data_IF_256525249802
#
_entry.id   IF_256525249802
#
_cell.length_a   1.000
_cell.length_b   1.000
_cell.length_c   1.000
_cell.angle_alpha   90.00
_cell.angle_beta   90.00
_cell.angle_gamma   90.00
#
_symmetry.space_group_name_H-M   'P 1'
#
loop_
_entity.id
_entity.type
_entity.pdbx_description
1 polymer ?
#
# COMPACT_ATOMS: atom_id res chain seq x y z
N UNK A 1 -31.44 -16.71 15.62
CA UNK A 1 -30.75 -17.48 15.04
C UNK A 1 -30.49 -16.44 13.61
N UNK A 2 -31.08 -15.36 13.02
CA UNK A 2 -31.05 -14.95 11.40
C UNK A 2 -30.33 -13.87 11.56
N UNK A 3 -30.58 -13.30 12.85
CA UNK A 3 -29.27 -11.52 12.78
C UNK A 3 -28.05 -11.63 13.19
N UNK A 4 -27.67 -13.88 13.56
CA UNK A 4 -26.02 -13.69 13.69
C UNK A 4 -25.86 -13.53 12.41
N UNK A 5 -26.81 -14.60 11.50
CA UNK A 5 -26.05 -14.71 10.42
C UNK A 5 -25.95 -13.14 9.35
N UNK A 6 -26.84 -12.37 9.44
CA UNK A 6 -26.40 -11.26 8.56
C UNK A 6 -25.34 -10.24 9.25
N UNK A 7 -25.00 -10.43 10.44
CA UNK A 7 -23.98 -9.75 10.84
C UNK A 7 -22.51 -10.39 10.71
N UNK A 8 -22.73 -11.73 10.78
CA UNK A 8 -21.30 -12.58 10.15
C UNK A 8 -21.37 -12.31 8.52
N UNK A 9 -22.36 -12.25 7.22
CA UNK A 9 -22.12 -12.22 6.28
C UNK A 9 -21.87 -10.70 5.88
N UNK A 10 -22.15 -9.78 6.72
CA UNK A 10 -21.90 -8.10 6.57
C UNK A 10 -20.41 -8.12 6.98
N UNK A 11 -19.96 -8.56 7.90
CA UNK A 11 -18.15 -9.05 8.46
C UNK A 11 -17.75 -9.58 7.16
N UNK A 12 -18.26 -10.59 6.91
CA UNK A 12 -17.08 -11.73 5.69
C UNK A 12 -17.51 -11.10 4.56
N UNK A 13 -17.67 -10.13 3.97
CA UNK A 13 -17.84 -9.05 2.75
C UNK A 13 -17.10 -8.41 2.61
N UNK A 14 -16.21 -8.13 3.66
CA UNK A 14 -15.38 -6.66 4.06
C UNK A 14 -13.77 -7.42 4.07
N UNK A 15 -13.48 -8.93 3.69
CA UNK A 15 -12.43 -9.56 4.33
C UNK A 15 -11.68 -10.70 2.80
N UNK A 16 -11.96 -9.76 1.49
CA UNK A 16 -11.93 -10.31 0.35
C UNK A 16 -10.47 -9.38 0.63
N UNK A 17 -9.37 -9.54 0.62
CA UNK A 17 -8.37 -9.39 -0.28
C UNK A 17 -7.71 -9.29 -1.82
N UNK A 18 -7.92 -7.49 -2.22
CA UNK A 18 -7.74 -7.58 -3.37
C UNK A 18 -6.48 -7.36 -3.39
N UNK A 19 -5.75 -8.91 -3.76
CA UNK A 19 -4.53 -8.96 -4.93
C UNK A 19 -4.98 -8.96 -6.14
N UNK A 20 -4.80 -7.99 -6.59
CA UNK A 20 -5.07 -7.65 -8.22
C UNK A 20 -3.90 -6.77 -8.93
N UNK A 21 -3.62 -7.43 -9.64
CA UNK A 21 -3.59 -6.77 -10.94
C UNK A 21 -4.45 -5.70 -11.85
N UNK A 22 -3.75 -4.54 -11.81
CA UNK A 22 -4.08 -3.09 -12.12
C UNK A 22 -4.64 -3.29 -13.76
N UNK A 23 -5.31 -3.97 -14.58
CA UNK A 23 -5.86 -3.61 -15.53
C UNK A 23 -6.64 -1.87 -15.68
N UNK A 24 -6.68 -1.04 -16.23
CA UNK A 24 -7.16 0.18 -16.38
C UNK A 24 -8.54 -0.18 -17.20
N UNK A 25 -9.04 -0.35 -16.51
CA UNK A 25 -10.24 0.08 -17.70
C UNK A 25 -11.11 1.51 -17.42
N UNK A 26 -11.02 2.32 -17.36
CA UNK A 26 -11.48 3.77 -17.51
C UNK A 26 -12.76 3.65 -17.67
N UNK A 27 -13.79 3.35 -17.43
CA UNK A 27 -15.63 4.35 -17.88
C UNK A 27 -15.05 5.71 -16.70
N UNK A 28 -15.22 6.91 -17.98
CA UNK A 28 -15.61 8.28 -18.11
C UNK A 28 -16.79 8.92 -17.76
N UNK A 29 -16.99 8.83 -16.66
CA UNK A 29 -17.93 9.72 -16.13
C UNK A 29 -17.82 11.19 -16.19
N UNK A 30 -18.14 12.07 -16.82
CA UNK A 30 -17.76 13.31 -16.83
C UNK A 30 -18.66 13.90 -16.03
N UNK A 31 -18.39 14.93 -14.46
CA UNK A 31 -18.73 15.92 -14.33
C UNK A 31 -17.73 17.39 -14.57
N UNK A 32 -18.98 17.81 -15.39
CA UNK A 32 -18.02 18.97 -15.21
C UNK A 32 -18.70 19.97 -14.09
N UNK A 33 -17.71 20.47 -13.10
CA UNK A 33 -17.71 21.73 -12.69
C UNK A 33 -15.87 22.58 -13.51
N UNK A 34 -16.29 23.30 -14.00
CA UNK A 34 -15.27 24.37 -14.60
C UNK A 34 -14.63 25.44 -13.49
N UNK A 35 -13.45 25.20 -13.05
CA UNK A 35 -12.57 26.32 -12.63
C UNK A 35 -11.52 26.34 -13.61
N UNK A 36 -11.56 27.07 -14.20
CA UNK A 36 -10.33 27.55 -15.63
C UNK A 36 -8.98 27.33 -14.48
N UNK A 37 -8.29 26.26 -14.62
CA UNK A 37 -6.86 25.92 -14.83
C UNK A 37 -6.31 25.94 -15.92
N UNK A 38 -5.56 26.76 -15.71
CA UNK A 38 -4.35 26.79 -17.53
C UNK A 38 -3.36 25.57 -17.52
N UNK A 39 -4.04 24.74 -16.70
CA UNK A 39 -3.45 22.95 -17.11
C UNK A 39 -5.23 22.20 -17.29
N UNK A 40 -4.74 21.58 -18.45
CA UNK A 40 -5.29 20.64 -18.94
C UNK A 40 -5.34 19.24 -18.02
N UNK A 41 -6.08 19.39 -16.80
CA UNK A 41 -6.23 18.28 -16.15
C UNK A 41 -7.64 17.25 -16.17
N UNK A 42 -7.78 16.29 -16.27
CA UNK A 42 -8.90 15.60 -16.10
C UNK A 42 -9.10 14.57 -15.53
N UNK A 43 -10.71 14.72 -14.51
CA UNK A 43 -10.72 14.24 -13.30
C UNK A 43 -12.10 12.62 -13.56
N UNK A 44 -11.68 11.55 -13.43
CA UNK A 44 -11.96 10.34 -12.96
C UNK A 44 -11.93 9.75 -11.69
N UNK A 45 -13.02 8.39 -12.12
CA UNK A 45 -12.78 7.58 -10.63
C UNK A 45 -11.99 6.47 -11.18
N UNK A 46 -11.40 6.07 -10.86
CA UNK A 46 -10.88 4.50 -10.50
C UNK A 46 -11.00 3.80 -9.23
N UNK A 47 -11.87 2.54 -9.70
CA UNK A 47 -12.13 2.20 -8.26
C UNK A 47 -12.37 2.86 -6.85
N UNK A 48 -13.23 3.62 -7.16
CA UNK A 48 -13.81 4.77 -6.27
C UNK A 48 -13.03 5.72 -5.90
N UNK A 49 -11.65 5.68 -6.23
CA UNK A 49 -10.38 6.72 -6.02
C UNK A 49 -10.88 7.52 -6.79
N UNK A 50 -10.86 9.10 -6.17
CA UNK A 50 -10.52 10.12 -7.24
C UNK A 50 -9.08 10.76 -7.67
N UNK A 51 -8.77 10.17 -9.38
CA UNK A 51 -8.12 10.46 -10.10
C UNK A 51 -8.19 11.51 -10.74
N UNK A 52 -6.94 12.26 -10.95
CA UNK A 52 -6.77 13.17 -12.17
C UNK A 52 -5.79 13.10 -12.63
N UNK A 53 -5.34 13.27 -13.71
CA UNK A 53 -4.27 13.30 -15.36
C UNK A 53 -4.61 14.19 -15.85
N UNK A 54 -2.77 14.34 -15.94
CA UNK A 54 -2.77 16.13 -15.96
C UNK A 54 -1.32 15.60 -17.14
N UNK A 55 -1.01 15.15 -18.10
CA UNK A 55 -0.23 14.53 -19.19
C UNK A 55 -0.76 16.02 -19.89
N UNK A 56 0.76 16.98 -19.69
CA UNK A 56 0.37 17.88 -20.97
C UNK A 56 1.85 18.66 -21.10
N UNK A 57 2.38 18.52 -22.38
CA UNK A 57 3.44 18.82 -22.71
C UNK A 57 4.03 20.45 -22.32
N UNK A 58 3.09 21.35 -21.57
CA UNK A 58 3.46 22.44 -21.28
C UNK A 58 3.50 22.25 -19.59
N UNK A 59 3.39 21.50 -19.01
CA UNK A 59 3.34 21.33 -17.30
C UNK A 59 4.66 21.10 -16.90
N UNK A 60 5.39 22.17 -16.58
CA UNK A 60 6.84 22.06 -15.63
C UNK A 60 6.39 21.90 -14.68
N UNK A 61 5.79 21.43 -13.48
CA UNK A 61 5.51 21.38 -12.16
C UNK A 61 4.10 21.15 -11.91
N UNK A 62 4.14 20.66 -10.53
CA UNK A 62 2.88 19.73 -10.09
C UNK A 62 1.75 21.06 -9.74
N UNK A 63 0.94 21.16 -10.33
CA UNK A 63 -0.73 22.01 -10.20
C UNK A 63 -0.78 22.08 -8.87
N UNK A 64 -1.18 23.63 -8.60
CA UNK A 64 -1.61 23.56 -6.81
C UNK A 64 -2.78 23.49 -6.56
N UNK A 65 -3.65 23.77 -7.60
CA UNK A 65 -5.33 23.84 -7.68
C UNK A 65 -6.04 22.88 -8.28
N UNK A 66 -5.31 21.67 -7.75
CA UNK A 66 -6.44 20.05 -8.26
C UNK A 66 -7.18 20.05 -6.65
N UNK A 67 -7.72 19.54 -7.22
CA UNK A 67 -8.88 18.96 -5.91
C UNK A 67 -8.02 18.43 -4.45
N UNK A 68 -7.87 18.71 -3.46
CA UNK A 68 -6.87 18.21 -2.15
C UNK A 68 -7.54 16.57 -1.95
N UNK A 69 -8.76 16.05 -2.36
CA UNK A 69 -8.91 14.81 -1.96
C UNK A 69 -8.36 14.59 -3.00
N UNK A 70 -7.58 14.21 -3.89
CA UNK A 70 -7.17 12.99 -5.39
C UNK A 70 -6.47 12.08 -4.60
N UNK A 71 -6.66 11.21 -4.88
CA UNK A 71 -5.99 9.73 -4.20
C UNK A 71 -4.99 9.25 -5.46
N UNK A 72 -5.49 9.72 -6.65
CA UNK A 72 -4.14 9.19 -7.83
C UNK A 72 -4.07 10.61 -8.61
N UNK A 73 -2.82 10.47 -8.89
CA UNK A 73 -2.09 11.51 -9.49
C UNK A 73 -1.06 11.15 -10.61
N UNK A 74 -1.77 11.62 -11.89
CA UNK A 74 -0.83 11.21 -13.39
C UNK A 74 -0.50 12.39 -13.48
N UNK A 75 0.51 12.84 -13.67
CA UNK A 75 1.72 14.03 -14.27
C UNK A 75 2.63 13.24 -15.38
N UNK A 76 2.66 12.01 -15.84
CA UNK A 76 3.18 11.74 -16.81
C UNK A 76 3.07 11.90 -18.02
N UNK A 77 4.29 11.75 -19.25
CA UNK A 77 4.46 12.19 -20.44
C UNK A 77 4.64 14.15 -20.38
N UNK A 78 4.99 14.19 -19.26
CA UNK A 78 5.09 16.10 -19.12
C UNK A 78 6.77 16.93 -19.36
N UNK A 79 6.78 18.27 -18.85
CA UNK A 79 8.09 18.74 -18.88
C UNK A 79 8.16 18.65 -17.69
N UNK A 80 7.97 18.13 -16.31
CA UNK A 80 8.49 18.32 -14.84
C UNK A 80 9.89 17.94 -14.22
N UNK A 81 10.72 19.22 -14.43
CA UNK A 81 12.25 18.76 -13.80
C UNK A 81 12.40 18.93 -12.40
N UNK A 82 11.62 19.45 -11.32
CA UNK A 82 11.70 19.30 -9.73
C UNK A 82 10.69 19.22 -9.09
N UNK A 83 10.99 18.26 -8.24
CA UNK A 83 10.23 18.01 -7.31
C UNK A 83 10.49 18.78 -6.04
N UNK A 84 9.77 20.08 -5.55
CA UNK A 84 10.04 20.89 -4.38
C UNK A 84 9.65 20.31 -2.99
N UNK A 85 10.21 20.52 -1.61
CA UNK A 85 9.16 20.21 -0.37
C UNK A 85 7.71 20.61 -0.51
N UNK A 86 7.40 21.58 -1.35
CA UNK A 86 6.07 21.81 -1.34
C UNK A 86 5.31 21.10 -2.46
N UNK A 87 5.71 20.51 -3.61
CA UNK A 87 5.24 20.16 -4.78
C UNK A 87 3.94 19.18 -4.64
N UNK A 88 3.74 18.67 -3.47
CA UNK A 88 2.59 17.79 -3.30
C UNK A 88 1.93 18.07 -1.62
N UNK A 89 2.48 19.44 -1.48
CA UNK A 89 1.46 19.67 0.20
C UNK A 89 0.22 19.58 0.58
N UNK A 90 -0.60 20.37 -0.87
CA UNK A 90 -1.89 20.49 -0.66
C UNK A 90 -2.80 18.52 -0.85
N UNK A 91 -1.80 17.86 -1.20
CA UNK A 91 -2.84 16.54 -1.46
C UNK A 91 -1.94 15.76 -0.68
N UNK A 92 -2.25 15.40 0.90
CA UNK A 92 -2.20 14.51 1.52
C UNK A 92 -2.36 12.72 1.52
N UNK A 93 -3.64 13.06 0.61
CA UNK A 93 -4.13 11.75 0.83
C UNK A 93 -3.96 10.92 -0.67
N UNK A 94 -2.74 11.09 -1.23
CA UNK A 94 -2.03 10.50 -2.54
C UNK A 94 -1.82 8.81 -2.19
N UNK A 95 -2.35 7.99 -2.80
CA UNK A 95 -1.97 6.68 -3.04
C UNK A 95 -0.98 6.47 -4.07
N UNK A 96 -1.13 7.14 -4.80
CA UNK A 96 -0.35 6.78 -6.21
C UNK A 96 -0.12 7.98 -7.08
N UNK A 97 1.38 8.35 -7.41
CA UNK A 97 1.94 9.37 -7.73
C UNK A 97 2.49 8.59 -9.20
N UNK A 98 2.13 9.09 -10.71
CA UNK A 98 2.89 9.02 -11.83
C UNK A 98 3.55 9.73 -12.62
N UNK A 99 4.41 10.05 -12.54
CA UNK A 99 5.69 10.61 -13.14
C UNK A 99 6.48 10.16 -13.69
N UNK A 100 5.97 9.63 -14.67
CA UNK A 100 6.62 8.48 -15.79
C UNK A 100 6.96 9.43 -16.60
N UNK A 101 8.24 9.34 -17.14
CA UNK A 101 8.23 10.08 -18.83
C UNK A 101 8.14 11.55 -18.59
N UNK A 102 9.29 11.82 -17.99
CA UNK A 102 9.29 13.19 -17.49
C UNK A 102 10.82 14.10 -17.56
N UNK A 103 10.94 14.66 -17.27
CA UNK A 103 12.63 15.31 -16.94
C UNK A 103 12.92 15.76 -15.78
N UNK A 104 12.52 15.20 -14.63
CA UNK A 104 12.73 15.21 -13.25
C UNK A 104 14.43 15.17 -13.18
N UNK A 105 15.22 16.01 -12.67
CA UNK A 105 16.66 15.61 -11.97
C UNK A 105 16.89 16.02 -10.66
N UNK A 106 16.03 16.82 -10.24
CA UNK A 106 16.19 17.30 -8.94
C UNK A 106 14.83 16.75 -8.12
N UNK A 107 15.26 16.24 -6.89
CA UNK A 107 13.98 15.86 -5.83
C UNK A 107 14.58 16.29 -4.50
N UNK A 108 14.14 17.20 -3.77
CA UNK A 108 14.52 17.81 -2.70
C UNK A 108 13.76 16.69 -1.55
N UNK A 109 14.57 16.84 -0.01
CA UNK A 109 14.68 15.84 0.00
C UNK A 109 13.42 15.34 1.43
N UNK A 110 12.54 16.32 1.35
CA UNK A 110 11.04 16.49 1.70
C UNK A 110 10.16 16.41 0.91
N UNK A 111 10.44 16.27 -0.52
CA UNK A 111 9.05 16.29 -1.28
C UNK A 111 7.73 15.37 -0.96
N UNK A 112 8.62 13.95 -0.68
CA UNK A 112 7.78 13.29 -0.23
C UNK A 112 7.02 13.01 1.00
N UNK A 113 7.63 13.55 2.10
CA UNK A 113 7.71 13.85 3.28
C UNK A 113 5.81 13.66 4.13
N UNK A 114 4.84 14.65 3.22
CA UNK A 114 3.66 14.66 3.41
C UNK A 114 2.74 13.46 3.11
N UNK A 115 3.37 12.34 2.04
CA UNK A 115 2.78 11.42 1.68
C UNK A 115 2.67 10.14 2.21
N UNK A 116 2.15 10.27 3.64
CA UNK A 116 1.84 9.34 4.55
C UNK A 116 1.26 7.55 3.88
N UNK A 117 0.47 7.92 2.71
CA UNK A 117 -0.22 6.91 2.46
C UNK A 117 0.29 6.64 1.17
N UNK A 118 1.53 7.20 0.49
CA UNK A 118 1.89 6.46 -0.90
C UNK A 118 1.44 4.78 -0.57
N UNK A 119 1.49 4.84 -1.57
CA UNK A 119 1.54 2.84 -1.82
C UNK A 119 2.81 2.93 -3.36
N UNK A 120 2.28 3.62 -3.96
CA UNK A 120 3.30 3.33 -5.21
C UNK A 120 3.48 4.88 -6.25
N UNK A 121 4.85 4.66 -6.38
CA UNK A 121 5.58 5.77 -6.93
C UNK A 121 6.34 5.50 -8.38
N UNK A 122 6.21 5.95 -9.24
CA UNK A 122 6.34 5.69 -10.38
C UNK A 122 6.90 7.12 -11.15
N UNK A 123 8.49 7.12 -11.20
CA UNK A 123 9.33 8.11 -11.95
C UNK A 123 10.19 7.15 -12.80
N UNK A 124 9.65 6.49 -13.56
CA UNK A 124 10.53 5.67 -14.71
C UNK A 124 10.36 6.55 -15.57
N UNK A 125 11.74 6.81 -16.83
CA UNK A 125 11.86 7.69 -17.58
C UNK A 125 12.46 8.78 -17.56
N UNK A 126 13.28 9.66 -16.38
CA UNK A 126 13.15 10.83 -15.95
C UNK A 126 15.49 10.72 -15.74
N UNK A 127 15.18 12.07 -15.21
CA UNK A 127 17.14 12.29 -15.18
C UNK A 127 17.36 11.71 -13.50
N UNK A 128 16.72 11.81 -12.74
CA UNK A 128 16.72 11.38 -11.63
C UNK A 128 18.48 10.55 -11.12
N UNK A 129 19.26 11.12 -10.35
CA UNK A 129 20.37 10.65 -10.01
C UNK A 129 20.52 10.68 -8.06
N UNK A 130 19.24 10.88 -7.89
CA UNK A 130 19.21 10.69 -6.15
C UNK A 130 18.16 10.72 -6.11
N UNK A 131 17.81 10.28 -4.71
CA UNK A 131 16.31 10.35 -4.01
C UNK A 131 16.05 10.48 -2.47
N UNK A 132 15.16 11.23 -2.04
CA UNK A 132 14.85 11.54 -0.89
C UNK A 132 15.25 10.16 0.33
N UNK A 133 15.72 10.37 1.35
CA UNK A 133 16.24 9.42 2.02
C UNK A 133 14.95 8.79 3.14
N UNK A 134 14.35 9.74 2.91
CA UNK A 134 13.06 9.50 3.76
C UNK A 134 11.78 8.74 3.17
N UNK A 135 12.05 8.57 1.70
CA UNK A 135 11.37 7.88 0.45
C UNK A 135 10.96 6.67 1.12
N UNK A 136 11.95 5.65 1.18
CA UNK A 136 11.98 4.00 1.79
C UNK A 136 11.53 3.80 3.51
N UNK A 137 11.07 5.03 3.59
CA UNK A 137 10.80 5.14 5.05
C UNK A 137 8.80 5.21 5.26
N UNK A 138 8.28 5.72 4.08
CA UNK A 138 7.16 5.62 4.16
C UNK A 138 6.59 4.46 4.18
N UNK A 139 5.36 4.52 5.37
CA UNK A 139 4.67 2.98 6.27
C UNK A 139 3.77 2.30 5.19
N UNK A 140 3.56 2.68 3.98
CA UNK A 140 2.68 2.11 3.18
C UNK A 140 3.09 2.11 1.74
N UNK A 141 4.54 2.40 1.35
CA UNK A 141 4.90 2.45 0.07
C UNK A 141 5.57 1.33 -0.25
N UNK A 142 4.69 0.24 -1.08
CA UNK A 142 5.04 -0.92 -1.96
C UNK A 142 5.57 -1.03 -3.12
N UNK A 143 5.67 -0.44 -4.03
CA UNK A 143 6.02 -0.31 -5.23
C UNK A 143 6.59 0.70 -5.73
N UNK A 144 7.98 0.54 -5.88
CA UNK A 144 8.53 1.65 -6.75
C UNK A 144 9.24 1.81 -8.17
N UNK A 145 9.14 2.52 -9.16
CA UNK A 145 9.27 1.86 -10.44
C UNK A 145 10.57 3.15 -10.50
N UNK A 146 11.40 3.02 -10.74
CA UNK A 146 12.63 3.69 -11.12
C UNK A 146 13.73 3.90 -12.23
N UNK A 147 12.62 2.84 -13.21
CA UNK A 147 13.68 2.58 -14.39
C UNK A 147 13.91 3.55 -15.18
N UNK A 148 14.96 3.14 -15.91
CA UNK A 148 15.26 4.27 -17.21
C UNK A 148 15.93 5.55 -16.63
N UNK A 149 16.86 5.76 -15.54
CA UNK A 149 17.23 6.88 -14.62
C UNK A 149 19.11 6.92 -14.69
N UNK A 150 19.34 7.67 -13.62
CA UNK A 150 20.60 7.47 -13.54
C UNK A 150 21.57 7.26 -12.28
N UNK A 151 20.33 6.57 -11.48
CA UNK A 151 20.92 6.50 -10.25
C UNK A 151 22.18 5.20 -9.81
N UNK A 152 22.81 5.67 -9.32
CA UNK A 152 23.67 4.53 -8.73
C UNK A 152 24.11 3.66 -7.33
N UNK A 153 24.96 3.22 -7.05
CA UNK A 153 24.47 2.34 -5.99
C UNK A 153 24.08 3.48 -4.79
N UNK A 154 24.91 4.50 -4.39
CA UNK A 154 24.95 5.11 -3.23
C UNK A 154 24.00 5.88 -2.97
N UNK A 155 23.01 5.66 -3.66
CA UNK A 155 21.43 6.08 -3.31
C UNK A 155 20.79 5.09 -2.37
N UNK A 156 20.87 3.70 -3.03
CA UNK A 156 20.31 2.80 -2.26
C UNK A 156 21.13 2.07 -1.42
N UNK A 157 22.30 2.52 -0.56
CA UNK A 157 22.74 2.88 1.00
C UNK A 157 22.01 3.54 2.27
N UNK A 158 20.80 2.68 1.79
CA UNK A 158 19.73 3.26 3.08
C UNK A 158 19.16 2.30 3.47
N UNK A 159 18.85 2.37 4.54
CA UNK A 159 17.86 1.02 5.77
C UNK A 159 16.26 1.55 5.31
N UNK A 160 15.85 0.42 4.92
CA UNK A 160 14.12 0.61 4.53
C UNK A 160 13.38 -0.23 4.74
N UNK A 161 12.09 0.61 5.91
CA UNK A 161 11.03 0.17 6.62
C UNK A 161 10.03 0.66 5.98
N UNK A 162 9.81 0.69 4.74
CA UNK A 162 8.25 0.55 4.27
C UNK A 162 8.56 -0.79 4.02
N UNK A 163 7.08 -1.09 4.00
CA UNK A 163 6.85 -2.65 2.99
C UNK A 163 7.10 -2.75 1.33
N UNK A 164 8.01 -2.84 0.80
CA UNK A 164 8.44 -3.21 -0.30
C UNK A 164 8.14 -4.71 -0.98
N UNK A 165 7.31 -4.72 -1.94
CA UNK A 165 6.86 -5.69 -2.40
C UNK A 165 7.42 -6.01 -3.95
N UNK A 166 7.60 -4.41 -4.84
CA UNK A 166 8.18 -4.29 -6.13
C UNK A 166 8.77 -3.25 -6.11
N UNK A 167 10.41 -3.55 -6.98
CA UNK A 167 11.25 -2.69 -6.80
C UNK A 167 12.14 -2.63 -8.54
N UNK A 168 11.62 -1.66 -9.17
CA UNK A 168 12.39 -1.56 -10.83
C UNK A 168 12.98 -0.46 -10.67
N UNK A 169 14.39 -0.89 -11.11
CA UNK A 169 15.41 -0.61 -10.85
C UNK A 169 16.19 -0.38 -12.42
N UNK A 170 15.92 -1.14 -13.55
CA UNK A 170 16.63 -1.44 -15.01
C UNK A 170 16.96 -0.27 -15.62
N UNK A 171 17.96 -0.24 -16.57
CA UNK A 171 18.51 0.89 -17.31
C UNK A 171 18.95 1.87 -16.30
N UNK A 172 20.02 1.52 -15.34
CA UNK A 172 20.35 2.48 -14.40
C UNK A 172 21.73 2.51 -14.42
N UNK A 173 22.43 2.83 -13.31
CA UNK A 173 24.16 2.55 -13.04
C UNK A 173 24.55 1.93 -12.16
N UNK A 174 24.07 0.61 -11.77
CA UNK A 174 23.84 -0.10 -10.53
C UNK A 174 24.95 -0.61 -11.01
N UNK A 175 26.38 -1.05 -10.27
CA UNK A 175 27.37 -1.84 -10.60
C UNK A 175 27.20 -3.12 -8.98
N UNK A 176 26.33 -3.21 -8.14
CA UNK A 176 25.59 -4.26 -7.09
C UNK A 176 24.77 -4.33 -7.03
N UNK A 177 24.33 -5.30 -6.37
CA UNK A 177 22.32 -5.07 -5.87
C UNK A 177 22.71 -4.01 -4.81
N UNK A 178 20.82 -3.49 -5.01
CA UNK A 178 20.63 -2.48 -3.66
C UNK A 178 21.24 -3.04 -2.19
N UNK A 179 22.28 -1.82 -1.92
CA UNK A 179 22.19 -1.82 -0.09
C UNK A 179 20.91 -1.35 0.93
N UNK A 180 20.09 -2.03 0.82
CA UNK A 180 19.04 -1.05 1.72
C UNK A 180 18.57 -2.27 2.75
N UNK A 181 19.44 -2.47 3.56
CA UNK A 181 19.77 -3.75 5.06
C UNK A 181 18.21 -4.83 4.19
N UNK A 182 17.07 -5.10 5.45
CA UNK A 182 17.12 -6.39 4.81
C UNK A 182 15.14 -5.82 3.97
N UNK A 183 15.06 -6.58 3.34
CA UNK A 183 13.09 -6.14 2.29
C UNK A 183 12.90 -7.66 2.56
N UNK A 184 12.21 -7.74 3.70
CA UNK A 184 11.44 -9.19 4.18
C UNK A 184 10.34 -9.05 3.08
N UNK A 185 9.93 -7.96 3.02
CA UNK A 185 8.51 -8.15 1.91
C UNK A 185 8.74 -8.22 0.56
N UNK A 186 10.17 -8.21 -0.19
CA UNK A 186 10.27 -7.61 -1.34
C UNK A 186 10.34 -9.49 -2.26
N UNK A 187 9.29 -9.32 -3.26
CA UNK A 187 8.63 -10.19 -4.27
C UNK A 187 9.25 -10.46 -5.74
N UNK A 188 9.55 -8.72 -5.93
CA UNK A 188 9.85 -8.48 -7.47
C UNK A 188 11.06 -7.43 -7.35
N UNK A 189 12.13 -8.16 -8.17
CA UNK A 189 13.18 -6.95 -7.71
C UNK A 189 14.08 -7.27 -9.76
N UNK A 190 13.54 -6.40 -10.49
CA UNK A 190 14.24 -5.85 -11.47
C UNK A 190 15.33 -4.85 -11.62
N UNK A 191 16.49 -5.66 -11.44
CA UNK A 191 17.95 -4.92 -11.97
C UNK A 191 18.38 -4.68 -13.04
N UNK A 192 17.39 -5.74 -14.36
CA UNK A 192 18.20 -6.00 -15.51
C UNK A 192 18.65 -4.27 -16.35
N UNK A 193 19.62 -4.33 -17.27
CA UNK A 193 20.39 -3.56 -18.00
C UNK A 193 21.45 -2.22 -17.02
N UNK A 194 21.96 -3.00 -16.22
CA UNK A 194 22.69 -2.04 -15.54
C UNK A 194 24.05 -2.49 -15.42
N UNK A 195 24.91 -2.01 -14.96
CA UNK A 195 26.78 -2.37 -14.63
C UNK A 195 27.00 -3.70 -13.36
N UNK A 196 25.93 -4.40 -13.38
CA UNK A 196 26.03 -5.39 -12.30
C UNK A 196 27.14 -6.54 -12.44
N UNK A 197 28.19 -6.50 -12.43
CA UNK A 197 29.49 -7.62 -12.37
C UNK A 197 29.27 -8.97 -11.42
N UNK A 198 28.44 -9.19 -10.64
CA UNK A 198 28.65 -10.29 -9.30
C UNK A 198 27.42 -9.88 -9.15
N UNK A 199 26.69 -11.14 -8.37
CA UNK A 199 25.48 -11.33 -7.22
C UNK A 199 25.90 -12.53 -6.43
N UNK A 200 25.76 -12.44 -4.94
CA UNK A 200 26.09 -13.47 -4.09
C UNK A 200 24.75 -13.99 -3.31
N UNK A 201 24.95 -15.32 -2.92
CA UNK A 201 23.86 -15.80 -2.01
C UNK A 201 23.45 -15.01 -0.82
N UNK A 202 25.07 -14.27 -0.25
CA UNK A 202 25.28 -13.46 0.70
C UNK A 202 23.87 -12.02 0.64
N UNK A 203 24.43 -11.83 0.03
CA UNK A 203 23.57 -10.37 -1.17
C UNK A 203 21.62 -10.95 -1.11
N UNK A 204 21.68 -11.95 -1.75
CA UNK A 204 20.48 -12.72 -1.88
C UNK A 204 20.21 -12.70 -0.35
N UNK A 205 20.52 -13.16 0.55
CA UNK A 205 19.45 -13.97 1.78
C UNK A 205 19.26 -12.48 2.34
N UNK A 206 19.10 -10.83 2.19
CA UNK A 206 18.64 -10.32 2.81
C UNK A 206 17.04 -10.08 2.09
N UNK A 207 17.13 -10.84 0.60
CA UNK A 207 15.36 -10.96 0.22
C UNK A 207 14.94 -11.82 0.31
N UNK A 208 14.28 -12.02 1.65
CA UNK A 208 13.95 -13.50 1.98
C UNK A 208 12.94 -13.87 1.22
N UNK A 209 11.71 -13.18 0.53
CA UNK A 209 10.50 -13.53 0.23
C UNK A 209 10.77 -12.80 -1.29
N UNK A 210 11.68 -13.25 -2.03
CA UNK A 210 12.27 -12.55 -3.43
C UNK A 210 11.64 -14.06 -3.80
N UNK A 211 10.21 -13.66 -5.10
CA UNK A 211 10.13 -14.57 -6.00
C UNK A 211 10.60 -14.70 -7.31
N UNK A 212 11.13 -13.23 -7.76
CA UNK A 212 11.49 -13.28 -9.28
C UNK A 212 12.77 -11.73 -9.14
N UNK A 213 13.58 -12.06 -9.69
CA UNK A 213 14.62 -11.52 -9.82
C UNK A 213 15.46 -11.37 -11.41
N UNK A 214 14.95 -10.24 -11.71
CA UNK A 214 15.46 -9.64 -13.17
C UNK A 214 16.84 -8.94 -13.16
N UNK A 215 17.92 -9.58 -13.47
CA UNK A 215 19.17 -9.53 -13.51
C UNK A 215 20.14 -9.29 -15.08
N UNK A 216 19.21 -9.80 -16.16
CA UNK A 216 19.41 -9.84 -17.12
C UNK A 216 20.59 -8.61 -18.71
N UNK A 217 21.04 -8.43 -19.24
CA UNK A 217 21.75 -7.82 -19.39
C UNK A 217 22.35 -6.78 -18.67
N UNK A 218 22.87 -7.46 -17.87
CA UNK A 218 24.22 -6.91 -16.83
C UNK A 218 25.51 -7.99 -17.26
N UNK A 219 26.87 -7.50 -16.96
CA UNK A 219 28.59 -7.54 -17.16
C UNK A 219 28.46 -9.02 -16.50
N UNK A 220 27.27 -9.50 -15.96
CA UNK A 220 27.27 -10.77 -14.84
C UNK A 220 28.50 -11.86 -15.50
N UNK A 221 29.66 -11.81 -14.19
CA UNK A 221 30.77 -13.16 -14.77
C UNK A 221 30.04 -14.69 -13.86
N UNK A 222 29.01 -14.52 -14.68
CA UNK A 222 28.59 -16.45 -14.17
C UNK A 222 29.43 -17.00 -14.44
N UNK A 223 30.84 -17.56 -13.85
CA UNK A 223 31.38 -18.93 -13.61
C UNK A 223 31.32 -19.87 -13.64
N UNK A 224 30.43 -20.51 -14.55
CA UNK A 224 29.67 -21.69 -14.92
C UNK A 224 30.60 -23.10 -14.34
N UNK A 225 31.57 -22.97 -14.37
CA UNK A 225 33.35 -24.08 -13.94
C UNK A 225 33.85 -23.76 -12.39
N UNK A 226 32.86 -23.12 -11.87
CA UNK A 226 33.05 -22.91 -10.30
C UNK A 226 31.92 -23.21 -9.23
N UNK A 227 32.43 -23.53 -8.42
CA UNK A 227 31.79 -24.00 -6.90
C UNK A 227 30.71 -22.79 -6.69
N UNK A 228 30.53 -21.47 -6.62
CA UNK A 228 29.95 -20.47 -6.33
C UNK A 228 28.57 -20.65 -7.54
N UNK A 229 28.81 -20.69 -8.78
CA UNK A 229 27.87 -21.37 -9.82
C UNK A 229 26.82 -22.18 -8.73
N UNK A 230 27.47 -23.22 -8.81
CA UNK A 230 26.54 -24.75 -7.87
C UNK A 230 25.80 -24.22 -6.74
N UNK A 231 26.54 -23.28 -5.70
CA UNK A 231 25.85 -22.79 -4.66
C UNK A 231 24.84 -21.58 -4.60
N UNK A 232 24.88 -20.59 -5.82
CA UNK A 232 24.33 -19.75 -6.53
C UNK A 232 22.97 -20.68 -7.07
N UNK A 233 22.64 -21.62 -8.14
CA UNK A 233 21.57 -22.46 -8.08
C UNK A 233 21.25 -23.03 -7.67
N UNK A 234 21.49 -23.72 -7.04
CA UNK A 234 21.43 -24.42 -5.06
C UNK A 234 19.95 -23.30 -4.71
N UNK A 235 20.82 -22.30 -4.00
CA UNK A 235 20.02 -21.06 -3.39
C UNK A 235 18.80 -20.76 -4.34
N UNK A 236 18.85 -20.64 -5.20
CA UNK A 236 17.27 -20.00 -6.23
C UNK A 236 16.25 -21.58 -6.45
N UNK A 237 17.42 -22.62 -6.28
CA UNK A 237 16.23 -23.53 -6.39
C UNK A 237 15.40 -23.78 -5.51
N UNK A 238 16.20 -23.95 -3.89
CA UNK A 238 15.59 -23.99 -2.84
C UNK A 238 14.58 -22.76 -2.38
N UNK A 239 14.78 -22.02 -2.60
CA UNK A 239 14.00 -20.50 -2.25
C UNK A 239 12.92 -20.39 -3.18
N UNK A 240 12.91 -21.28 -4.39
CA UNK A 240 12.19 -20.88 -5.88
C UNK A 240 12.19 -19.37 -6.03
N UNK A 241 13.48 -19.24 -6.27
CA UNK A 241 13.54 -17.94 -7.05
C UNK A 241 13.91 -17.24 -8.58
N UNK A 242 12.71 -17.13 -9.50
CA UNK A 242 12.88 -17.43 -10.86
C UNK A 242 13.88 -16.08 -10.98
N UNK A 243 15.02 -16.67 -11.57
CA UNK A 243 16.26 -15.54 -11.91
C UNK A 243 16.46 -15.64 -13.69
N UNK A 244 16.99 -14.41 -13.98
CA UNK A 244 17.24 -14.16 -14.93
C UNK A 244 18.42 -13.03 -15.39
N UNK A 245 19.51 -13.77 -16.08
CA UNK A 245 19.29 -14.70 -16.74
C UNK A 245 19.09 -16.13 -16.21
N UNK A 246 18.95 -17.05 -17.13
CA UNK A 246 19.11 -18.66 -16.22
C UNK A 246 20.86 -18.77 -15.99
N UNK A 247 20.80 -19.31 -14.44
CA UNK A 247 22.10 -19.76 -14.15
C UNK A 247 22.69 -21.30 -14.46
N UNK A 248 23.73 -21.13 -15.76
CA UNK A 248 24.03 -22.83 -16.02
C UNK A 248 25.49 -22.85 -15.28
N UNK A 249 25.22 -24.03 -14.77
CA UNK A 249 27.07 -24.19 -14.31
C UNK A 249 27.14 -25.78 -14.87
N UNK A 250 28.50 -25.94 -15.37
CA UNK A 250 29.14 -27.18 -16.06
C UNK A 250 28.39 -28.33 -15.39
N UNK A 251 28.51 -29.49 -15.61
CA UNK A 251 28.53 -31.02 -14.97
C UNK A 251 29.77 -31.25 -14.12
N UNK A 252 30.87 -30.86 -14.64
CA UNK A 252 32.01 -30.99 -14.08
C UNK A 252 31.99 -29.84 -12.66
N UNK A 253 31.64 -28.73 -12.60
CA UNK A 253 31.43 -27.88 -11.36
C UNK A 253 30.30 -28.72 -10.67
N UNK A 254 29.41 -28.92 -10.89
CA UNK A 254 28.22 -30.28 -10.00
C UNK A 254 29.06 -31.37 -9.41
N UNK A 255 30.10 -31.86 -9.59
CA UNK A 255 30.69 -33.29 -9.82
C UNK A 255 31.77 -32.87 -8.33
N UNK A 256 32.54 -31.91 -8.88
CA UNK A 256 33.62 -30.98 -7.92
C UNK A 256 33.01 -30.54 -6.86
N UNK A 257 31.65 -29.52 -6.67
CA UNK A 257 31.14 -28.51 -5.56
C UNK A 257 29.98 -29.67 -5.06
N UNK A 258 29.45 -30.81 -5.89
CA UNK A 258 28.60 -31.25 -5.11
C UNK A 258 27.90 -30.85 -3.69
N UNK A 259 28.97 -30.97 -2.74
CA UNK A 259 29.48 -31.04 -1.29
C UNK A 259 29.21 -29.80 -0.93
N UNK A 260 29.46 -28.76 -1.29
CA UNK A 260 29.65 -27.11 -0.85
C UNK A 260 28.38 -26.67 -0.07
N UNK A 261 28.06 -25.86 1.41
CA UNK A 261 27.26 -26.05 1.52
C UNK A 261 27.13 -24.33 2.03
N UNK A 262 26.11 -23.71 2.09
CA UNK A 262 26.15 -22.12 2.37
C UNK A 262 26.97 -21.83 3.61
N UNK A 263 27.59 -20.73 3.40
CA UNK A 263 28.72 -20.28 4.52
C UNK A 263 27.08 -20.02 5.82
N UNK A 264 27.83 -20.21 6.84
CA UNK A 264 26.99 -19.69 8.27
C UNK A 264 26.37 -18.07 8.25
N UNK A 265 27.60 -17.17 7.92
CA UNK A 265 27.35 -16.18 7.60
C UNK A 265 25.69 -15.72 6.63
N UNK A 266 25.39 -16.45 5.57
CA UNK A 266 24.70 -16.59 4.62
C UNK A 266 23.57 -17.07 4.92
N UNK A 267 23.30 -17.62 5.94
CA UNK A 267 22.58 -18.44 6.69
C UNK A 267 21.90 -17.79 7.97
N UNK A 268 22.43 -17.23 9.08
CA UNK A 268 22.20 -16.27 9.33
C UNK A 268 21.36 -14.65 9.39
N UNK A 269 22.00 -14.25 7.73
CA UNK A 269 21.25 -13.23 7.39
C UNK A 269 19.84 -13.33 6.92
N UNK A 270 19.72 -15.02 6.29
CA UNK A 270 18.38 -15.12 5.76
C UNK A 270 17.63 -15.24 6.97
N UNK A 271 18.50 -16.33 8.09
CA UNK A 271 17.12 -15.92 9.36
C UNK A 271 16.94 -15.06 9.64
N UNK A 272 18.15 -13.65 9.91
CA UNK A 272 16.83 -12.82 10.22
C UNK A 272 16.08 -11.93 9.77
N UNK A 273 16.63 -12.33 8.95
CA UNK A 273 15.26 -11.88 7.21
C UNK A 273 13.68 -12.49 7.24
N UNK A 274 13.60 -14.14 7.57
CA UNK A 274 12.70 -14.21 7.51
C UNK A 274 12.24 -14.03 9.28
N UNK A 275 12.79 -13.90 10.12
CA UNK A 275 11.95 -13.88 11.60
C UNK A 275 11.43 -12.42 11.52
N UNK A 276 12.33 -11.12 11.00
CA UNK A 276 11.53 -10.47 10.96
C UNK A 276 10.47 -10.15 9.71
N UNK A 277 9.95 -10.95 8.41
CA UNK A 277 8.88 -11.07 8.34
C UNK A 277 8.05 -11.84 8.93
N UNK A 278 8.26 -12.64 9.87
CA UNK A 278 7.36 -13.58 10.80
C UNK A 278 7.17 -12.54 11.95
N UNK A 279 7.59 -11.36 11.95
CA UNK A 279 6.90 -10.75 13.60
C UNK A 279 6.15 -9.73 12.51
N UNK A 280 6.33 -9.53 11.34
CA UNK A 280 5.89 -8.18 10.42
C UNK A 280 4.53 -9.16 10.41
N UNK A 281 4.24 -10.15 9.66
CA UNK A 281 3.12 -10.88 9.81
C UNK A 281 2.10 -11.17 11.09
N UNK A 282 2.74 -11.54 12.24
CA UNK A 282 2.30 -11.59 13.34
C UNK A 282 1.70 -10.44 13.68
N UNK A 283 2.22 -9.27 13.88
CA UNK A 283 1.59 -7.87 14.17
C UNK A 283 0.04 -7.34 12.89
N UNK A 284 0.85 -8.04 12.05
CA UNK A 284 -0.37 -7.21 11.46
C UNK A 284 -1.51 -8.41 11.84
N UNK A 285 -1.34 -9.48 11.77
CA UNK A 285 -2.35 -10.54 11.78
C UNK A 285 -3.23 -9.72 13.29
N UNK A 286 -2.38 -9.68 14.74
CA UNK A 286 -3.09 -8.91 15.78
C UNK A 286 -3.50 -7.66 15.48
N UNK A 287 -2.90 -6.84 14.48
CA UNK A 287 -3.97 -5.55 14.42
C UNK A 287 -5.47 -6.02 14.05
N UNK A 288 -5.10 -6.85 12.95
CA UNK A 288 -6.49 -7.50 12.08
C UNK A 288 -7.69 -7.84 12.81
N UNK A 289 -7.08 -8.51 14.30
CA UNK A 289 -8.20 -9.35 15.25
C UNK A 289 -8.43 -8.14 16.44
N UNK A 290 -7.55 -7.25 16.48
CA UNK A 290 -7.80 -6.41 16.89
C UNK A 290 -8.94 -5.26 17.12
N UNK A 291 -8.70 -4.85 15.37
CA UNK A 291 -10.11 -4.23 14.91
C UNK A 291 -11.56 -4.55 14.64
N UNK A 292 -11.39 -6.03 14.32
CA UNK A 292 -12.77 -7.29 14.92
C UNK A 292 -13.19 -6.99 16.18
N UNK A 293 -12.52 -7.06 16.90
CA UNK A 293 -12.72 -7.33 18.58
C UNK A 293 -13.24 -6.14 18.61
N UNK A 294 -12.94 -4.66 18.62
CA UNK A 294 -13.27 -3.38 18.65
C UNK A 294 -14.52 -3.06 17.82
N UNK A 295 -14.83 -3.62 16.59
CA UNK A 295 -15.97 -3.14 16.15
C UNK A 295 -16.88 -4.02 16.63
N UNK A 296 -16.74 -5.35 17.14
CA UNK A 296 -17.61 -6.30 17.53
C UNK A 296 -18.10 -5.01 19.34
N UNK A 297 -17.62 -4.73 20.18
CA UNK A 297 -17.30 -4.35 21.05
C UNK A 297 -18.59 -2.92 20.80
N UNK A 298 -18.23 -2.08 20.01
CA UNK A 298 -18.84 -1.15 19.64
C UNK A 298 -20.01 -1.46 19.17
N UNK A 299 -20.12 -2.26 18.27
CA UNK A 299 -21.86 -2.97 17.50
C UNK A 299 -22.94 -3.54 19.12
N UNK A 300 -22.01 -3.96 19.78
CA UNK A 300 -22.69 -4.62 21.73
C UNK A 300 -23.41 -3.16 22.29
N UNK A 301 -22.30 -2.28 22.42
CA UNK A 301 -22.68 -0.90 22.49
C UNK A 301 -24.08 -0.21 22.07
N UNK A 302 -23.77 -0.25 21.00
CA UNK A 302 -24.82 0.23 20.34
C UNK A 302 -26.11 -0.36 20.30
N UNK A 303 -26.32 -1.63 20.39
CA UNK A 303 -27.37 -2.75 20.20
C UNK A 303 -27.77 -2.31 21.99
N UNK A 304 -27.35 -1.94 23.01
CA UNK A 304 -27.89 -2.08 24.35
C UNK A 304 -28.45 -0.86 24.42
N UNK A 305 -27.69 -0.05 24.06
CA UNK A 305 -28.14 1.47 23.75
C UNK A 305 -29.39 1.43 22.98
N UNK A 306 -29.50 0.90 21.92
CA UNK A 306 -31.18 0.83 21.37
C UNK A 306 -32.13 0.00 21.99
N UNK A 307 -32.07 -0.66 22.75
CA UNK A 307 -32.70 -1.77 23.70
C UNK A 307 -33.29 -0.81 25.14
N UNK A 308 -32.20 -0.26 25.44
CA UNK A 308 -32.41 0.85 26.46
C UNK A 308 -33.26 1.71 25.95
N UNK A 309 -32.64 2.57 24.94
CA UNK A 309 -34.03 3.40 23.91
C UNK A 309 -35.34 2.89 24.01
N UNK A 310 -35.54 1.59 23.76
CA UNK A 310 -36.82 0.98 23.46
C UNK A 310 -37.47 1.02 24.83
N UNK A 311 -36.89 0.71 25.88
CA UNK A 311 -37.41 -0.10 27.09
C UNK A 311 -37.61 1.53 27.63
N UNK A 312 -36.67 2.73 27.69
CA UNK A 312 -37.03 3.91 27.99
C UNK A 312 -38.58 4.32 27.29
N UNK A 313 -38.39 4.23 25.85
CA UNK A 313 -40.11 4.97 25.24
C UNK A 313 -41.17 4.04 25.51
N UNK A 314 -41.36 2.54 25.41
CA UNK A 314 -42.13 1.61 26.35
C UNK A 314 -42.70 2.66 27.14
N UNK A 315 -41.85 2.77 28.35
CA UNK A 315 -42.27 3.08 30.01
C UNK A 315 -42.43 4.50 29.37
N UNK A 316 -42.33 5.47 28.87
CA UNK A 316 -42.86 6.87 29.04
C UNK A 316 -44.06 6.62 28.07
N UNK A 317 -44.66 5.76 27.18
CA UNK A 317 -45.66 5.16 26.81
C UNK A 317 -46.94 4.73 27.79
N UNK A 318 -46.08 3.88 28.98
CA UNK A 318 -47.27 3.37 29.63
C UNK A 318 -47.46 4.43 30.72
N UNK A 319 -46.91 5.15 31.14
CA UNK A 319 -47.00 6.84 31.66
C UNK A 319 -47.62 7.49 31.72
N UNK A 320 -48.12 7.54 30.22
CA UNK A 320 -49.21 8.47 29.02
C UNK A 320 -50.30 7.91 29.28
N UNK A 321 -50.20 6.90 29.03
CA UNK A 321 -51.76 6.13 29.27
C UNK A 321 -52.19 5.78 30.76
N UNK A 322 -51.50 5.82 31.49
CA UNK A 322 -51.88 5.99 32.89
C UNK A 322 -52.67 7.33 33.26
N UNK A 323 -52.06 8.29 33.00
CA UNK A 323 -52.28 9.72 33.20
C UNK A 323 -53.77 10.16 32.54
N UNK A 324 -53.45 9.30 31.07
CA UNK A 324 -54.72 9.93 30.58
C UNK A 324 -55.89 8.83 30.97
N UNK A 325 -55.59 7.63 31.56
CA UNK A 325 -56.83 7.14 31.93
C UNK A 325 -57.38 7.49 33.61
N UNK A 326 -56.42 8.21 33.99
CA UNK A 326 -56.72 9.09 35.55
C UNK A 326 -57.54 10.16 35.68
N UNK A 327 -57.35 10.68 34.16
CA UNK A 327 -57.56 12.20 33.82
C UNK A 327 -59.43 11.55 33.15
N UNK A 328 -59.36 10.97 32.86
CA UNK A 328 -60.79 9.85 32.37
C UNK A 328 -61.71 9.50 33.44
N UNK A 329 -60.53 8.94 34.55
CA UNK A 329 -61.71 8.86 35.54
C UNK A 329 -61.89 9.90 36.63
N UNK A 330 -61.17 10.75 36.59
CA UNK A 330 -61.84 12.43 37.34
C UNK A 330 -62.47 12.69 36.74
N UNK A 331 -62.15 12.92 35.06
CA UNK A 331 -63.99 13.44 34.38
C UNK A 331 -64.95 13.09 35.15
N UNK A 332 -65.16 11.70 34.76
CA UNK A 332 -66.36 11.09 34.79
C UNK A 332 -66.56 11.18 36.92
N UNK A 333 -65.92 10.69 37.72
CA UNK A 333 -66.31 11.46 38.92
C UNK A 333 -67.09 12.92 39.02
N UNK A 334 -66.29 13.91 38.53
CA UNK A 334 -66.84 15.14 38.24
C UNK A 334 -68.51 15.05 37.44
N UNK A 335 -68.86 14.61 36.38
CA UNK A 335 -69.49 14.46 35.89
C UNK A 335 -70.66 14.05 36.21
N UNK A 336 -70.64 12.80 37.15
CA UNK A 336 -71.57 12.33 38.24
C UNK A 336 -71.90 13.07 39.84
N UNK A 337 -70.84 13.87 39.99
CA UNK A 337 -71.19 14.65 41.16
C UNK A 337 -72.00 16.02 40.45
N UNK A 338 -72.14 16.31 39.43
CA UNK A 338 -72.57 17.57 38.67
C UNK A 338 -73.87 17.26 38.34
N UNK A 339 -73.97 15.88 38.32
CA UNK A 339 -75.56 15.15 37.94
C UNK A 339 -76.05 14.82 39.14
N UNK A 340 -75.43 14.79 40.20
CA UNK A 340 -75.89 14.31 41.76
C UNK A 340 -76.76 15.80 42.34
N UNK A 341 -75.77 16.89 42.63
CA UNK A 341 -76.45 18.34 42.43
C UNK A 341 -77.30 18.73 42.22
N UNK A 342 -77.94 18.34 40.85
CA UNK A 342 -79.21 18.64 39.94
C UNK A 342 -80.03 18.34 40.05
N UNK A 343 -79.96 17.32 41.02
CA UNK A 343 -81.04 15.89 41.70
C UNK A 343 -81.50 16.08 42.89
N UNK A 344 -81.20 17.66 43.66
CA UNK A 344 -81.70 18.29 45.31
C UNK A 344 -81.75 19.04 44.80
#
# INVERSE_FOLDING_TARGET
MTFFVLIILVVGLTMTTASDVLILGSTSMGYANQQESKVHCRYSKAYSMLQVKCSDPKLEEIPRDLNSNIQVLDASFSRIRDLRNDSFSSYTKLLYIYLGDNFIQNIEESAFAQQYYLEVLDLTKNGCDNLPKNLFQLPYLRRVYLAVNKFGDSVFQTEVTSPLNFLQLHRNKLTKLPEMGYLPTLQNLNVSENMISRITTKELARFCYLEVLDASKNPLNLEEDNCECVIMRRWLKLRKIIFKPEYNCTPAAFERCGNVTFSNETLTIYDECTNILRIQMQTKKARNIWIIVVCCVACFIVIVFLVLLCFHRRNKRKKQKLKKEQQRIAANNANTQLLNSNLK
#
